data_IF_462354334378
#
_entry.id   IF_462354334378
#
_cell.length_a   1.000
_cell.length_b   1.000
_cell.length_c   1.000
_cell.angle_alpha   90.00
_cell.angle_beta   90.00
_cell.angle_gamma   90.00
#
_symmetry.space_group_name_H-M   'P 1'
#
loop_
_entity.id
_entity.type
_entity.pdbx_description
1 polymer ?
#
# COMPACT_ATOMS: atom_id res chain seq x y z
N UNK A 1 -18.09 5.03 29.51
CA UNK A 1 -18.44 3.53 28.28
C UNK A 1 -17.75 3.35 26.84
N UNK A 2 -17.83 4.60 26.24
CA UNK A 2 -17.72 4.63 24.73
C UNK A 2 -15.90 4.69 24.55
N UNK A 3 -15.09 5.87 26.16
CA UNK A 3 -13.57 5.45 25.74
C UNK A 3 -12.97 4.25 26.10
N UNK A 4 -13.60 3.88 26.71
CA UNK A 4 -13.22 2.35 27.62
C UNK A 4 -13.12 1.25 26.14
N UNK A 5 -14.63 1.54 25.15
CA UNK A 5 -14.71 0.52 24.49
C UNK A 5 -13.78 0.36 23.46
N UNK A 6 -13.44 2.17 22.93
CA UNK A 6 -12.08 2.03 21.87
C UNK A 6 -10.88 1.65 22.29
N UNK A 7 -10.25 2.20 23.60
CA UNK A 7 -9.32 1.47 24.46
C UNK A 7 -9.09 -0.21 23.63
N UNK A 8 -10.30 -0.56 23.87
CA UNK A 8 -9.88 -2.29 23.82
C UNK A 8 -9.88 -2.89 22.47
N UNK A 9 -11.15 -2.17 21.37
CA UNK A 9 -10.73 -2.62 20.13
C UNK A 9 -9.58 -2.11 19.84
N UNK A 10 -9.07 -0.87 20.30
CA UNK A 10 -7.40 -0.72 19.58
C UNK A 10 -6.50 -1.65 20.10
N UNK A 11 -6.96 -2.30 21.52
CA UNK A 11 -5.96 -3.17 22.55
C UNK A 11 -6.01 -4.53 21.70
N UNK A 12 -7.02 -4.52 20.92
CA UNK A 12 -7.47 -6.20 20.69
C UNK A 12 -6.37 -6.06 19.32
N UNK A 13 -6.51 -5.06 18.11
CA UNK A 13 -6.30 -4.77 16.85
C UNK A 13 -4.85 -4.89 17.17
N UNK A 14 -3.59 -4.22 18.10
CA UNK A 14 -2.42 -4.38 18.20
C UNK A 14 -1.92 -5.64 18.86
N UNK A 15 -2.95 -6.17 19.53
CA UNK A 15 -2.56 -8.04 19.57
C UNK A 15 -2.35 -8.62 18.36
N UNK A 16 -3.49 -8.43 17.14
CA UNK A 16 -3.28 -9.07 16.14
C UNK A 16 -2.33 -8.77 15.55
N UNK A 17 -1.94 -7.53 15.36
CA UNK A 17 -0.97 -6.82 14.05
C UNK A 17 0.63 -7.64 14.61
N UNK A 18 0.15 -7.40 16.20
CA UNK A 18 2.28 -7.65 16.91
C UNK A 18 2.20 -9.49 16.44
N UNK A 19 1.41 -10.64 16.30
CA UNK A 19 0.97 -11.73 15.65
C UNK A 19 1.09 -11.89 13.78
N UNK A 20 0.55 -10.79 13.52
CA UNK A 20 -0.11 -11.28 11.86
C UNK A 20 0.68 -9.95 10.92
N UNK A 21 1.40 -8.72 11.65
CA UNK A 21 1.96 -8.01 10.15
C UNK A 21 3.18 -8.77 9.32
N UNK A 22 3.77 -9.74 10.09
CA UNK A 22 4.64 -10.61 9.16
C UNK A 22 3.90 -11.34 8.20
N UNK A 23 3.12 -11.53 8.15
CA UNK A 23 2.02 -13.05 7.29
C UNK A 23 1.41 -11.95 6.40
N UNK A 24 1.09 -10.45 6.43
CA UNK A 24 0.61 -9.61 5.11
C UNK A 24 1.12 -9.78 4.21
N UNK A 25 2.93 -10.18 3.51
CA UNK A 25 3.00 -10.34 2.40
C UNK A 25 2.67 -11.55 1.74
N UNK A 26 3.05 -12.96 2.75
CA UNK A 26 2.43 -13.70 2.06
C UNK A 26 0.88 -13.98 1.88
N UNK A 27 -0.26 -13.56 2.54
CA UNK A 27 -1.11 -12.72 1.99
C UNK A 27 -1.54 -12.40 1.17
N UNK A 28 -0.53 -11.44 0.36
CA UNK A 28 -0.80 -10.58 -0.66
C UNK A 28 -0.41 -11.59 -2.23
N UNK A 29 0.83 -12.07 -1.70
CA UNK A 29 1.25 -13.53 -2.69
C UNK A 29 0.19 -14.38 -2.95
N UNK A 30 -0.51 -15.15 -1.84
CA UNK A 30 -1.43 -16.25 -2.13
C UNK A 30 -2.93 -15.22 -2.61
N UNK A 31 -3.13 -14.11 -2.62
CA UNK A 31 -4.22 -13.79 -2.74
C UNK A 31 -3.90 -13.35 -4.30
N UNK A 32 -2.96 -13.29 -4.88
CA UNK A 32 -2.29 -12.58 -6.48
C UNK A 32 -2.47 -13.83 -7.12
N UNK A 33 -1.85 -14.97 -6.55
CA UNK A 33 -1.57 -16.71 -7.36
C UNK A 33 -3.02 -17.20 -7.28
N UNK A 34 -3.95 -17.70 -6.29
CA UNK A 34 -4.79 -17.69 -6.11
C UNK A 34 -6.11 -17.32 -6.76
N UNK A 35 -6.17 -15.84 -7.09
CA UNK A 35 -7.06 -14.72 -7.66
C UNK A 35 -6.71 -14.67 -9.32
N UNK A 36 -5.16 -15.13 -9.57
CA UNK A 36 -5.11 -15.51 -10.79
C UNK A 36 -5.94 -16.46 -11.78
N UNK A 37 -5.43 -17.72 -10.63
CA UNK A 37 -5.87 -18.99 -11.04
C UNK A 37 -7.78 -19.02 -11.18
N UNK A 38 -8.36 -18.16 -10.14
CA UNK A 38 -9.46 -18.04 -10.24
C UNK A 38 -9.92 -17.28 -12.04
N UNK A 39 -9.67 -16.30 -12.19
CA UNK A 39 -10.03 -15.58 -13.66
C UNK A 39 -9.35 -16.55 -14.59
N UNK A 40 -8.24 -17.19 -14.70
CA UNK A 40 -8.33 -18.06 -15.92
C UNK A 40 -9.11 -19.35 -16.12
N UNK A 41 -9.66 -19.68 -14.61
CA UNK A 41 -10.50 -20.96 -14.86
C UNK A 41 -12.23 -20.12 -15.02
N UNK A 42 -12.36 -18.97 -15.05
CA UNK A 42 -13.71 -18.08 -15.45
C UNK A 42 -14.86 -18.48 -14.61
N UNK A 43 -14.25 -18.82 -13.06
CA UNK A 43 -14.84 -19.59 -12.30
C UNK A 43 -16.25 -18.46 -11.90
N UNK A 44 -15.94 -17.09 -11.81
CA UNK A 44 -16.41 -15.98 -11.48
C UNK A 44 -17.48 -15.51 -12.09
N UNK A 45 -19.06 -15.32 -12.20
CA UNK A 45 -19.99 -14.74 -12.59
C UNK A 45 -19.33 -12.93 -12.79
N UNK A 46 -19.90 -12.21 -14.11
CA UNK A 46 -20.08 -10.73 -13.96
C UNK A 46 -20.47 -10.20 -12.86
N UNK A 47 -20.16 -8.89 -12.31
CA UNK A 47 -20.68 -8.41 -10.78
C UNK A 47 -20.43 -7.15 -10.57
N UNK A 48 -21.38 -6.53 -9.68
CA UNK A 48 -20.46 -5.11 -9.31
C UNK A 48 -18.75 -4.87 -9.20
N UNK A 49 -18.00 -5.73 -8.31
CA UNK A 49 -16.41 -5.72 -8.79
C UNK A 49 -16.21 -5.77 -10.26
N UNK A 50 -16.38 -5.99 -11.14
CA UNK A 50 -16.35 -6.47 -12.12
C UNK A 50 -16.35 -5.04 -13.19
N UNK A 51 -17.45 -4.10 -12.81
CA UNK A 51 -17.41 -2.78 -12.92
C UNK A 51 -16.47 -1.99 -12.93
N UNK A 52 -15.43 -1.34 -13.68
CA UNK A 52 -14.45 -0.79 -13.94
C UNK A 52 -14.92 0.95 -13.38
N UNK A 53 -16.09 0.88 -13.53
CA UNK A 53 -16.45 2.52 -12.75
C UNK A 53 -17.31 2.46 -11.59
N UNK A 54 -17.60 1.41 -10.86
CA UNK A 54 -17.70 1.11 -9.77
C UNK A 54 -17.01 2.70 -8.97
N UNK A 55 -17.77 2.75 -7.53
CA UNK A 55 -17.15 3.76 -6.71
C UNK A 55 -16.03 3.41 -6.06
N UNK A 56 -15.74 1.95 -6.00
CA UNK A 56 -14.20 1.49 -5.17
C UNK A 56 -13.36 1.96 -6.30
N UNK A 57 -13.64 1.37 -7.46
CA UNK A 57 -12.31 1.60 -8.60
C UNK A 57 -12.44 2.92 -8.67
N UNK A 58 -13.08 3.76 -9.12
CA UNK A 58 -12.88 5.40 -9.60
C UNK A 58 -12.17 6.31 -8.48
N UNK A 59 -12.71 6.01 -7.01
CA UNK A 59 -12.89 6.70 -5.99
C UNK A 59 -11.82 6.28 -4.76
N UNK A 60 -11.64 4.95 -4.59
CA UNK A 60 -10.87 4.34 -4.17
C UNK A 60 -9.24 4.03 -4.31
N UNK A 61 -9.28 3.31 -5.71
CA UNK A 61 -8.48 2.38 -6.16
C UNK A 61 -7.37 3.53 -7.16
N UNK A 62 -8.29 4.79 -7.54
CA UNK A 62 -7.62 5.97 -8.19
C UNK A 62 -6.77 6.63 -7.25
N UNK A 63 -7.34 7.28 -6.46
CA UNK A 63 -6.92 7.86 -5.20
C UNK A 63 -6.28 7.09 -4.19
N UNK A 64 -5.64 6.19 -4.01
CA UNK A 64 -5.24 4.63 -3.26
C UNK A 64 -4.12 5.70 -2.27
N UNK A 65 -3.25 6.17 -2.86
CA UNK A 65 -2.14 6.92 -2.32
C UNK A 65 -2.14 8.18 -1.61
N UNK A 66 -3.54 8.96 -1.89
CA UNK A 66 -3.81 9.62 -1.52
C UNK A 66 -4.48 9.81 0.00
N UNK A 67 -5.28 8.58 -0.56
CA UNK A 67 -6.60 8.00 0.84
C UNK A 67 -5.08 7.68 2.11
N UNK A 68 -4.25 7.12 1.75
CA UNK A 68 -2.93 6.21 2.45
C UNK A 68 -2.25 7.26 2.96
N UNK A 69 -1.46 8.33 2.36
CA UNK A 69 -1.08 9.66 2.91
C UNK A 69 -2.05 10.36 4.08
N UNK A 70 -3.58 10.39 3.84
CA UNK A 70 -4.19 11.57 4.57
C UNK A 70 -4.11 10.99 5.93
N UNK A 71 -4.16 9.52 6.41
CA UNK A 71 -4.53 9.17 7.85
C UNK A 71 -2.96 9.04 8.67
N UNK A 72 -2.28 8.54 7.48
CA UNK A 72 -0.46 8.05 7.88
C UNK A 72 0.00 9.31 8.29
N UNK A 73 -0.04 10.41 7.63
CA UNK A 73 1.00 11.64 7.96
C UNK A 73 0.65 12.05 9.09
N UNK A 74 -0.61 12.66 9.97
CA UNK A 74 -0.82 12.70 11.28
C UNK A 74 -0.60 11.59 11.92
N UNK A 75 -0.74 10.44 11.70
CA UNK A 75 -0.37 8.85 12.69
C UNK A 75 0.75 9.06 12.78
N UNK A 76 1.92 9.17 11.98
CA UNK A 76 3.74 9.22 12.25
C UNK A 76 3.84 10.92 13.01
N UNK A 77 3.76 11.97 12.69
CA UNK A 77 3.35 13.13 13.36
C UNK A 77 3.46 13.22 14.65
N UNK A 78 2.08 12.97 15.16
CA UNK A 78 1.63 12.51 16.62
C UNK A 78 2.37 11.37 17.11
N UNK A 79 2.55 10.37 17.14
CA UNK A 79 3.02 8.99 17.56
C UNK A 79 4.16 9.44 18.14
N UNK A 80 5.33 9.68 16.91
CA UNK A 80 6.69 10.32 17.20
C UNK A 80 6.84 11.30 18.05
N UNK A 81 6.19 12.40 17.89
CA UNK A 81 6.36 13.64 18.90
C UNK A 81 5.43 13.51 20.01
N UNK A 82 4.16 12.87 20.15
CA UNK A 82 4.02 12.65 21.46
C UNK A 82 4.43 12.03 22.28
N UNK A 83 4.96 11.11 21.61
CA UNK A 83 5.74 9.56 22.75
C UNK A 83 7.51 10.12 22.83
N UNK A 84 7.75 10.78 21.74
CA UNK A 84 9.50 11.18 22.34
C UNK A 84 10.08 12.54 22.41
N UNK A 85 9.02 13.38 22.21
CA UNK A 85 9.20 14.91 22.06
C UNK A 85 10.85 15.09 21.08
N UNK A 86 10.66 14.97 20.83
CA UNK A 86 11.83 14.98 19.54
C UNK A 86 11.60 15.04 18.46
N UNK A 87 11.12 16.15 18.21
CA UNK A 87 10.62 17.19 16.51
C UNK A 87 11.89 16.65 15.51
N UNK A 88 12.75 16.53 15.56
CA UNK A 88 13.89 15.91 14.28
C UNK A 88 13.54 14.34 14.23
N UNK A 89 13.22 13.79 15.25
CA UNK A 89 12.62 11.85 14.98
C UNK A 89 11.53 12.19 14.12
N UNK A 90 10.93 13.13 14.77
CA UNK A 90 9.64 12.92 14.11
C UNK A 90 9.60 13.36 12.42
N UNK A 91 10.17 14.58 12.30
CA UNK A 91 10.51 14.85 10.95
C UNK A 91 10.98 13.92 9.64
N UNK A 92 12.72 13.50 10.10
CA UNK A 92 13.19 11.82 9.60
C UNK A 92 12.19 10.81 9.40
N UNK A 93 10.87 10.59 10.22
CA UNK A 93 10.22 9.52 9.97
C UNK A 93 9.09 9.85 9.08
N UNK A 94 8.59 11.33 8.68
CA UNK A 94 7.95 11.90 7.61
C UNK A 94 8.67 11.59 6.38
N UNK A 95 10.22 11.76 6.68
CA UNK A 95 10.64 11.25 5.60
C UNK A 95 10.76 10.10 4.86
N UNK A 96 10.13 9.23 5.41
CA UNK A 96 9.87 7.88 4.71
C UNK A 96 7.86 7.37 4.12
N UNK A 97 7.69 8.56 4.17
CA UNK A 97 6.26 9.42 3.13
C UNK A 97 6.57 9.49 1.90
N UNK A 98 8.13 10.58 2.05
CA UNK A 98 8.35 11.41 0.85
C UNK A 98 9.06 10.42 0.13
N UNK A 99 10.05 9.25 0.50
CA UNK A 99 10.53 8.18 0.44
C UNK A 99 9.81 7.08 -1.10
N UNK A 100 8.77 6.69 0.27
CA UNK A 100 7.09 6.24 -0.04
C UNK A 100 6.60 6.78 -1.49
N UNK A 101 6.52 7.79 -1.51
CA UNK A 101 5.94 8.89 -2.50
C UNK A 101 6.84 8.92 -4.05
N UNK A 102 7.87 8.97 -3.55
CA UNK A 102 9.22 8.70 -5.01
C UNK A 102 8.96 7.80 -5.28
N UNK A 103 9.32 6.34 -4.65
CA UNK A 103 9.06 4.76 -4.97
C UNK A 103 7.58 4.90 -5.92
N UNK A 104 6.71 4.97 -5.39
CA UNK A 104 5.49 4.81 -5.97
C UNK A 104 5.52 5.76 -7.34
N UNK A 105 6.04 6.71 -7.76
CA UNK A 105 5.90 7.62 -8.61
C UNK A 105 6.84 7.17 -9.45
N UNK A 106 7.93 6.52 -9.55
CA UNK A 106 9.45 5.99 -10.00
C UNK A 106 8.45 4.72 -10.96
N UNK A 107 8.02 4.03 -9.69
CA UNK A 107 7.44 2.78 -10.21
C UNK A 107 6.47 2.97 -11.08
N UNK A 108 5.47 3.57 -11.19
CA UNK A 108 4.22 4.12 -12.32
C UNK A 108 4.81 4.36 -13.38
N UNK A 109 5.64 5.40 -12.83
CA UNK A 109 6.25 6.09 -14.57
C UNK A 109 7.15 4.89 -15.05
N UNK A 110 8.14 3.93 -14.19
CA UNK A 110 8.36 3.07 -14.93
C UNK A 110 7.46 2.12 -15.53
N UNK A 111 6.39 1.30 -15.15
CA UNK A 111 5.30 0.90 -15.86
C UNK A 111 4.53 1.22 -16.88
N UNK A 112 4.23 2.78 -17.11
CA UNK A 112 3.94 3.49 -17.63
C UNK A 112 4.85 3.60 -19.50
N UNK A 113 6.57 3.48 -19.01
CA UNK A 113 7.59 3.70 -19.82
C UNK A 113 7.54 2.28 -20.35
N UNK A 114 7.69 0.78 -19.71
CA UNK A 114 7.24 -0.28 -20.42
C UNK A 114 6.54 -0.56 -21.06
N UNK A 115 4.88 -0.11 -20.94
CA UNK A 115 3.69 -0.29 -21.82
C UNK A 115 3.54 0.67 -23.00
N UNK A 116 4.72 1.53 -23.15
CA UNK A 116 4.71 2.25 -23.88
C UNK A 116 6.17 2.02 -25.10
N UNK A 117 6.99 1.16 -24.28
CA UNK A 117 8.61 0.35 -25.26
C UNK A 117 8.04 -1.05 -25.81
N UNK A 118 6.95 -1.47 -25.50
CA UNK A 118 5.96 -3.01 -25.18
C UNK A 118 4.80 -3.17 -26.40
N UNK A 119 4.63 -1.61 -26.19
CA UNK A 119 3.46 -1.48 -27.19
C UNK A 119 3.49 -1.57 -28.37
N UNK A 120 1.75 -1.75 -29.03
CA UNK A 120 2.12 -1.69 -30.73
C UNK A 120 0.68 -1.11 -31.28
N UNK A 121 0.54 -0.64 -32.26
CA UNK A 121 -0.73 0.26 -32.79
C UNK A 121 -1.62 -0.69 -33.79
N UNK A 122 -2.84 -1.51 -33.71
CA UNK A 122 -3.68 -1.89 -34.41
C UNK A 122 -4.72 -1.35 -34.63
N UNK A 123 -5.03 -1.78 -35.99
CA UNK A 123 -6.89 -1.98 -36.55
C UNK A 123 -7.80 -2.04 -35.73
N UNK A 124 -8.88 -1.19 -35.43
CA UNK A 124 -9.73 -1.70 -34.48
C UNK A 124 -10.42 -2.57 -34.92
N UNK A 125 -10.07 -3.60 -36.18
CA UNK A 125 -11.33 -4.76 -36.12
C UNK A 125 -10.36 -6.25 -35.60
N UNK A 126 -11.32 -7.18 -35.09
CA UNK A 126 -10.58 -8.38 -34.67
C UNK A 126 -9.96 -8.81 -36.25
N UNK A 127 -8.46 -8.99 -35.48
CA UNK A 127 -7.34 -9.76 -35.96
C UNK A 127 -6.82 -8.54 -37.05
N UNK A 128 -7.11 -7.36 -36.72
CA UNK A 128 -6.59 -6.18 -37.12
C UNK A 128 -4.74 -6.09 -37.37
N UNK A 129 -4.48 -5.68 -38.29
CA UNK A 129 -3.14 -5.97 -39.00
C UNK A 129 -2.35 -4.70 -38.18
N UNK A 130 -1.13 -5.31 -37.80
CA UNK A 130 -0.02 -4.59 -37.06
C UNK A 130 0.11 -3.35 -38.22
N UNK A 131 0.04 -1.73 -37.39
CA UNK A 131 -0.02 -0.75 -38.34
C UNK A 131 1.45 0.33 -38.04
N UNK A 132 1.68 -0.07 -37.44
CA UNK A 132 2.92 0.57 -36.56
C UNK A 132 3.91 0.19 -35.14
N UNK A 133 4.77 -0.75 -34.97
CA UNK A 133 5.58 -0.76 -33.86
C UNK A 133 6.23 0.27 -33.03
N UNK A 134 5.93 1.23 -33.06
CA UNK A 134 6.90 2.37 -33.11
C UNK A 134 5.60 3.81 -33.09
N UNK A 135 4.38 3.82 -33.26
CA UNK A 135 3.84 5.30 -32.77
C UNK A 135 3.45 5.28 -31.41
N UNK A 136 3.49 6.26 -30.96
CA UNK A 136 3.62 6.90 -29.44
C UNK A 136 1.51 6.42 -29.36
N UNK A 137 1.58 5.81 -27.82
CA UNK A 137 0.53 5.67 -27.31
C UNK A 137 -0.67 7.01 -27.53
N UNK A 138 -0.59 7.82 -28.06
CA UNK A 138 -1.67 9.14 -28.05
C UNK A 138 -1.66 9.18 -29.57
N UNK A 139 -0.87 9.36 -30.90
CA UNK A 139 -0.87 9.02 -31.76
C UNK A 139 -1.74 7.90 -32.71
N UNK A 140 -1.48 7.17 -31.90
CA UNK A 140 -2.07 5.97 -32.03
C UNK A 140 -3.63 5.89 -31.72
N UNK A 141 -3.93 6.19 -30.57
CA UNK A 141 -5.71 6.43 -30.06
C UNK A 141 -5.95 7.90 -30.75
N UNK A 142 -5.32 8.64 -31.17
CA UNK A 142 -5.26 10.06 -31.28
C UNK A 142 -6.38 9.52 -33.22
N UNK A 143 -5.42 8.54 -34.27
CA UNK A 143 -6.00 7.89 -35.59
C UNK A 143 -6.97 6.91 -35.32
N UNK A 144 -7.45 6.89 -33.83
CA UNK A 144 -8.74 6.19 -33.93
C UNK A 144 -8.53 4.69 -33.73
N UNK A 145 -7.00 4.04 -33.71
CA UNK A 145 -6.49 2.65 -33.40
C UNK A 145 -6.50 2.44 -31.92
N UNK A 146 -6.36 0.59 -32.10
CA UNK A 146 -6.33 0.40 -30.45
C UNK A 146 -5.10 0.11 -30.07
N UNK A 147 -4.68 0.23 -29.40
CA UNK A 147 -2.65 0.45 -28.63
C UNK A 147 -2.99 -0.70 -27.54
N UNK A 148 -2.38 -1.52 -27.63
CA UNK A 148 -1.86 -3.02 -26.66
C UNK A 148 -0.61 -3.26 -26.71
N UNK A 149 -0.52 -3.18 -25.13
CA UNK A 149 1.24 -3.18 -24.86
C UNK A 149 1.07 -3.67 -23.67
N UNK A 150 2.24 -4.42 -22.73
CA UNK A 150 2.40 -5.01 -21.61
C UNK A 150 2.11 -4.13 -20.55
N UNK A 151 1.36 -3.86 -19.98
CA UNK A 151 0.15 -3.30 -19.23
C UNK A 151 0.55 -3.86 -17.62
N UNK A 152 1.67 -3.78 -16.64
CA UNK A 152 2.31 -3.85 -15.49
C UNK A 152 0.99 -3.78 -14.65
N UNK A 153 0.34 -4.45 -14.12
CA UNK A 153 -0.68 -3.67 -13.13
C UNK A 153 -0.59 -2.57 -11.71
N UNK A 154 -0.53 -1.69 -11.74
CA UNK A 154 -0.39 -0.62 -10.85
C UNK A 154 -1.06 -0.81 -10.18
N UNK A 155 -2.21 -0.85 -10.42
CA UNK A 155 -3.10 -1.32 -8.68
C UNK A 155 -2.82 -2.69 -8.02
N UNK A 156 -2.29 -3.41 -8.81
CA UNK A 156 -1.38 -4.60 -7.92
C UNK A 156 -0.55 -4.22 -7.27
N UNK A 157 -0.17 -3.06 -7.85
CA UNK A 157 1.54 -2.30 -7.05
C UNK A 157 1.23 -1.85 -5.70
N UNK A 158 0.43 -0.84 -6.04
CA UNK A 158 -0.33 0.20 -5.04
C UNK A 158 -1.19 0.03 -4.12
N UNK A 159 -1.96 -0.93 -4.32
CA UNK A 159 -2.59 -1.41 -2.58
C UNK A 159 -1.08 -2.28 -1.55
N UNK A 160 -0.87 -3.11 -2.61
CA UNK A 160 -0.21 -4.22 -1.86
C UNK A 160 0.87 -3.15 -0.82
N UNK A 161 1.66 -2.74 -2.01
CA UNK A 161 2.73 -1.67 -1.21
C UNK A 161 2.25 -0.47 -0.41
N UNK A 162 1.20 -0.05 -0.52
CA UNK A 162 -0.07 0.73 0.49
C UNK A 162 -0.40 -0.20 1.77
N UNK A 163 -0.55 -0.87 1.64
CA UNK A 163 -0.99 -2.15 2.74
C UNK A 163 0.31 -2.16 3.42
N UNK A 164 1.39 -2.82 3.39
CA UNK A 164 2.34 -3.27 3.75
C UNK A 164 2.91 -1.85 4.56
N UNK A 165 3.11 -0.97 3.65
CA UNK A 165 3.29 0.35 4.26
C UNK A 165 3.04 0.70 5.20
N UNK A 166 1.70 1.26 5.21
CA UNK A 166 0.69 1.15 6.64
C UNK A 166 1.02 0.12 7.71
N UNK A 167 1.13 -1.46 7.68
CA UNK A 167 1.55 -2.60 8.77
C UNK A 167 2.50 -2.03 9.45
N UNK A 168 4.02 -1.62 8.85
CA UNK A 168 5.32 -1.27 9.05
C UNK A 168 4.71 0.18 9.96
N UNK A 169 4.29 1.15 9.55
CA UNK A 169 4.36 2.27 10.30
C UNK A 169 3.21 2.38 11.50
N UNK A 170 2.03 1.83 11.17
CA UNK A 170 1.58 1.30 12.61
C UNK A 170 2.23 0.29 13.88
N UNK A 171 3.52 0.07 13.99
CA UNK A 171 4.21 -0.96 14.96
C UNK A 171 4.05 0.21 16.01
N UNK A 172 4.48 1.81 16.04
CA UNK A 172 4.61 2.14 17.15
C UNK A 172 3.27 2.09 18.26
N UNK A 173 2.28 1.86 17.50
CA UNK A 173 1.03 1.90 18.81
C UNK A 173 0.98 0.95 19.88
N UNK A 174 1.60 0.13 19.45
CA UNK A 174 2.40 -0.89 20.94
C UNK A 174 2.69 -0.07 21.61
N UNK A 175 3.91 0.78 21.36
CA UNK A 175 4.46 1.63 22.25
C UNK A 175 3.67 2.41 23.00
N UNK A 176 3.06 3.54 22.41
CA UNK A 176 2.39 4.36 22.85
C UNK A 176 1.03 3.78 23.48
N UNK A 177 0.63 2.50 23.82
CA UNK A 177 -0.07 2.17 24.54
C UNK A 177 0.70 1.70 25.76
N UNK A 178 2.18 1.13 26.26
CA UNK A 178 2.69 1.01 27.05
C UNK A 178 2.96 2.32 27.76
N UNK A 179 3.07 3.38 27.08
CA UNK A 179 3.48 4.42 27.90
C UNK A 179 2.31 5.57 28.29
N UNK A 180 0.94 4.71 27.92
CA UNK A 180 -0.32 5.45 27.96
C UNK A 180 -0.16 6.18 28.79
N UNK A 181 0.00 6.41 29.92
CA UNK A 181 0.00 7.14 31.51
C UNK A 181 0.35 8.54 31.33
N UNK A 182 2.00 8.51 30.22
CA UNK A 182 2.78 9.45 30.05
C UNK A 182 2.58 10.16 28.81
N UNK A 183 1.31 9.93 28.12
CA UNK A 183 0.93 10.42 26.79
C UNK A 183 -0.11 11.15 27.08
N UNK A 184 -0.63 12.87 26.52
CA UNK A 184 -1.53 13.38 26.90
C UNK A 184 -3.06 13.02 26.13
N UNK A 185 -3.97 13.26 26.95
CA UNK A 185 -4.69 12.47 26.48
C UNK A 185 -5.53 12.42 25.35
N UNK A 186 -5.59 13.92 24.78
CA UNK A 186 -5.83 14.44 23.20
C UNK A 186 -5.18 13.15 22.34
N UNK A 187 -4.15 13.86 22.15
CA UNK A 187 -3.05 12.30 21.68
C UNK A 187 -3.26 10.79 21.62
N UNK A 188 -3.74 10.32 22.42
CA UNK A 188 -3.87 8.93 23.21
C UNK A 188 -5.20 8.92 22.08
N UNK A 189 -6.38 9.84 22.12
CA UNK A 189 -7.51 9.20 21.29
C UNK A 189 -7.52 9.43 19.58
N UNK A 190 -7.34 10.94 19.17
CA UNK A 190 -6.31 11.55 17.85
C UNK A 190 -5.50 9.94 17.49
N UNK A 191 -4.62 9.19 17.98
CA UNK A 191 -4.01 8.26 17.76
C UNK A 191 -4.88 6.71 17.71
N UNK A 192 -5.69 6.68 18.81
CA UNK A 192 -6.67 5.18 18.26
C UNK A 192 -7.49 5.87 17.40
N UNK A 193 -8.07 6.81 17.21
CA UNK A 193 -9.11 6.85 15.91
C UNK A 193 -8.41 7.00 14.60
N UNK A 194 -7.28 7.54 14.45
CA UNK A 194 -6.27 7.37 13.30
C UNK A 194 -5.75 5.56 12.96
N UNK A 195 -5.67 5.47 14.39
CA UNK A 195 -5.15 3.63 14.22
C UNK A 195 -6.17 2.72 13.73
N UNK A 196 -7.60 3.19 14.28
CA UNK A 196 -8.66 2.70 13.63
C UNK A 196 -9.09 2.79 12.18
N UNK A 197 -8.87 3.98 11.77
CA UNK A 197 -9.12 4.17 10.08
C UNK A 197 -7.87 3.65 9.48
N UNK A 198 -6.74 3.52 9.95
CA UNK A 198 -5.50 2.94 9.01
C UNK A 198 -5.98 0.96 8.88
N UNK A 199 -6.40 0.39 10.15
CA UNK A 199 -6.91 -0.75 9.86
C UNK A 199 -8.34 -0.98 9.08
N UNK A 200 -9.19 -0.05 9.22
CA UNK A 200 -9.91 -0.32 8.39
C UNK A 200 -9.13 0.05 6.43
N UNK A 201 -8.75 1.16 6.50
CA UNK A 201 -7.94 1.37 5.18
C UNK A 201 -7.13 -0.05 4.74
N UNK A 202 -6.89 -0.48 5.57
CA UNK A 202 -6.00 -1.66 5.09
C UNK A 202 -6.57 -2.90 4.66
N UNK A 203 -7.84 -3.06 5.46
CA UNK A 203 -9.45 -4.10 4.94
C UNK A 203 -9.91 -3.68 3.43
N UNK A 204 -9.29 -2.36 3.52
CA UNK A 204 -10.20 -2.15 1.51
C UNK A 204 -8.97 -2.31 0.63
N UNK A 205 -7.90 -1.92 0.94
CA UNK A 205 -7.03 -2.30 0.25
C UNK A 205 -6.68 -3.65 -0.01
N UNK A 206 -6.67 -4.76 0.79
CA UNK A 206 -6.91 -6.04 0.78
C UNK A 206 -8.07 -6.65 0.02
N UNK A 207 -9.25 -6.11 0.06
CA UNK A 207 -10.04 -6.05 -0.30
C UNK A 207 -10.31 -5.91 -1.77
N UNK A 208 -9.50 -4.41 -2.12
CA UNK A 208 -9.74 -4.29 -3.46
C UNK A 208 -8.60 -4.91 -4.41
N UNK A 209 -7.92 -5.00 -3.87
CA UNK A 209 -6.70 -5.94 -4.05
C UNK A 209 -7.26 -7.22 -4.79
N UNK A 210 -8.04 -8.20 -3.61
CA UNK A 210 -8.20 -9.29 -4.40
C UNK A 210 -9.74 -9.24 -5.55
N UNK A 211 -10.43 -8.09 -5.15
CA UNK A 211 -11.14 -7.73 -6.49
C UNK A 211 -10.21 -7.59 -7.93
N UNK A 212 -9.32 -6.80 -7.76
CA UNK A 212 -8.08 -6.89 -8.64
C UNK A 212 -7.67 -8.08 -9.42
N UNK A 213 -7.26 -9.15 -8.65
CA UNK A 213 -6.49 -10.33 -8.98
C UNK A 213 -7.35 -11.17 -9.66
N UNK A 214 -9.19 -10.97 -9.20
CA UNK A 214 -9.74 -11.91 -9.78
C UNK A 214 -10.35 -11.93 -10.97
N UNK A 215 -10.69 -9.90 -11.28
CA UNK A 215 -11.54 -9.55 -12.33
C UNK A 215 -10.31 -9.11 -13.66
N UNK A 216 -9.73 -8.18 -13.33
CA UNK A 216 -8.65 -7.30 -13.93
C UNK A 216 -7.15 -8.40 -14.22
N UNK A 217 -6.88 -7.82 -15.32
CA UNK A 217 -5.48 -7.77 -15.87
C UNK A 217 -4.98 -9.23 -15.86
N UNK A 218 -4.36 -9.24 -16.93
CA UNK A 218 -3.38 -10.94 -17.19
C UNK A 218 -2.79 -11.37 -15.80
N UNK A 219 -2.76 -12.54 -15.70
CA UNK A 219 -1.97 -13.17 -14.17
C UNK A 219 -0.56 -12.93 -14.11
N UNK A 220 0.38 -12.66 -15.46
CA UNK A 220 1.98 -11.87 -15.39
C UNK A 220 1.41 -10.63 -14.92
N UNK A 221 0.75 -9.76 -15.33
CA UNK A 221 0.94 -8.30 -15.01
C UNK A 221 0.69 -8.55 -13.85
N UNK A 222 -0.22 -8.98 -13.11
CA UNK A 222 -0.52 -9.01 -11.70
C UNK A 222 0.50 -9.72 -10.82
N UNK A 223 0.61 -10.55 -11.14
CA UNK A 223 2.27 -11.05 -10.45
C UNK A 223 3.09 -10.16 -10.30
N UNK A 224 3.96 -9.74 -11.48
CA UNK A 224 4.74 -8.56 -12.01
C UNK A 224 4.53 -7.18 -10.62
N UNK A 225 3.12 -6.83 -11.20
CA UNK A 225 2.96 -5.70 -10.30
C UNK A 225 2.92 -5.64 -8.69
N UNK A 226 2.81 -7.15 -8.19
CA UNK A 226 2.72 -7.40 -6.63
C UNK A 226 3.57 -7.28 -6.39
N UNK A 227 4.97 -7.92 -7.28
CA UNK A 227 6.05 -8.56 -6.98
C UNK A 227 7.30 -7.10 -6.44
N UNK A 228 6.61 -6.02 -7.57
CA UNK A 228 7.61 -4.84 -7.83
C UNK A 228 6.91 -4.10 -5.92
N UNK A 229 5.75 -4.32 -5.69
CA UNK A 229 5.27 -3.82 -4.33
C UNK A 229 5.73 -4.13 -3.68
N UNK A 230 6.01 -5.53 -3.28
CA UNK A 230 7.11 -6.19 -2.26
C UNK A 230 8.02 -5.65 -1.95
N UNK A 231 8.76 -6.28 -3.42
CA UNK A 231 10.30 -5.64 -3.03
C UNK A 231 10.11 -4.36 -2.79
N UNK A 232 9.83 -3.26 -3.47
CA UNK A 232 10.05 -1.36 -2.75
C UNK A 232 9.60 -1.86 -1.33
N UNK A 233 8.68 -2.51 -0.73
CA UNK A 233 8.46 -2.68 0.60
C UNK A 233 9.81 -3.30 1.34
N UNK A 234 9.93 -4.68 0.85
CA UNK A 234 11.26 -5.61 1.47
C UNK A 234 12.71 -4.30 1.34
N UNK A 235 13.00 -3.63 0.25
CA UNK A 235 13.98 -2.94 0.03
C UNK A 235 14.06 -1.35 0.90
N UNK A 236 12.63 -0.61 1.18
CA UNK A 236 12.91 -0.16 2.19
C UNK A 236 12.79 -0.29 3.68
N UNK A 237 11.84 -1.33 4.07
CA UNK A 237 11.81 -1.48 5.67
C UNK A 237 12.69 -2.33 5.89
N UNK A 238 13.19 -3.48 5.20
CA UNK A 238 13.74 -4.66 6.04
C UNK A 238 15.65 -4.43 5.62
N UNK A 239 15.74 -3.48 4.48
CA UNK A 239 16.89 -3.22 4.03
C UNK A 239 17.62 -1.92 4.69
N UNK A 240 16.91 -0.86 3.69
CA UNK A 240 17.47 0.39 3.94
C UNK A 240 17.51 1.73 5.34
N UNK A 241 15.64 0.88 5.48
CA UNK A 241 15.84 1.92 6.89
C UNK A 241 16.13 1.62 7.91
N UNK A 242 16.74 0.62 7.63
CA UNK A 242 17.87 -0.12 8.77
C UNK A 242 19.20 0.68 9.17
N UNK A 243 19.79 1.77 8.15
CA UNK A 243 21.21 2.44 7.69
C UNK A 243 20.93 3.81 8.53
N UNK A 244 21.77 4.15 9.47
CA UNK A 244 21.54 5.41 10.26
C UNK A 244 21.89 6.63 9.10
N UNK A 245 21.61 6.60 7.94
CA UNK A 245 21.43 8.00 6.91
C UNK A 245 19.82 7.86 6.03
N UNK A 246 19.14 6.89 7.01
CA UNK A 246 17.63 6.70 6.24
C UNK A 246 17.00 7.56 7.27
N UNK A 247 15.49 7.28 6.60
CA UNK A 247 14.07 7.70 7.33
C UNK A 247 13.95 7.22 9.14
N UNK A 248 15.09 5.73 9.14
CA UNK A 248 14.99 5.06 10.19
C UNK A 248 14.01 3.60 10.23
N UNK A 249 13.53 3.23 11.12
CA UNK A 249 12.54 2.31 11.05
C UNK A 249 11.44 2.93 12.23
N UNK A 250 10.31 2.53 12.39
CA UNK A 250 9.43 3.04 13.52
C UNK A 250 9.71 2.63 14.85
N UNK A 251 9.62 3.07 15.65
CA UNK A 251 10.29 2.70 17.06
C UNK A 251 9.71 1.76 17.76
N UNK A 252 10.05 0.20 17.53
CA UNK A 252 10.28 -1.02 18.17
C UNK A 252 9.86 -1.16 19.87
N UNK A 253 8.39 -1.87 19.87
CA UNK A 253 8.11 -2.17 21.90
C UNK A 253 9.40 -2.25 22.62
N UNK A 254 10.63 -3.07 22.02
CA UNK A 254 11.09 -4.46 22.29
C UNK A 254 12.62 -3.53 22.36
N UNK A 255 13.00 -2.39 21.67
CA UNK A 255 14.38 -1.53 21.82
C UNK A 255 14.86 -0.58 22.99
N UNK A 256 13.30 -0.43 23.65
CA UNK A 256 13.81 0.53 24.59
C UNK A 256 13.90 -0.31 26.28
N UNK A 257 13.58 -1.48 26.24
CA UNK A 257 13.59 -2.01 27.62
C UNK A 257 15.05 -2.49 27.79
N UNK A 258 16.05 -2.63 26.43
CA UNK A 258 17.96 -2.73 26.30
C UNK A 258 18.51 -1.02 26.85
N UNK A 259 17.68 -0.24 27.23
CA UNK A 259 17.76 0.92 27.01
C UNK A 259 18.09 1.60 28.64
N UNK A 260 16.82 0.96 29.36
CA UNK A 260 16.59 1.14 30.44
C UNK A 260 16.89 0.33 31.47
N UNK A 261 17.26 -0.43 31.04
CA UNK A 261 18.13 -1.75 31.68
C UNK A 261 19.65 -1.34 32.00
N UNK A 262 20.37 -0.27 31.33
CA UNK A 262 21.51 0.09 30.80
C UNK A 262 21.76 1.59 31.83
N UNK A 263 20.74 1.73 32.05
CA UNK A 263 21.28 2.98 33.18
C UNK A 263 20.71 2.87 34.56
#
# INVERSE_FOLDING_TARGET
AKMAALGDCVDRLVRLWGKAHHYLCYMFILISFTGSLIKEMQVLPDGFFNDRRNFLNVYFVKFAWGWTLFPLLPFIAISNYCCTRDVSFALRRLGALAVGTAVWYTCTRAFLYIEDLTGACYEPRPGGALRSAHASRPACRGAGHHWAGFDISGHSFLLAYSALLIGEEMVPMGHVRSVRASVPQLCGVLLSVLYLGLNVLVGVWVLMFACTSVYFHDAAQKLLGTAVGLLAWYLTYKLWYRQPFSPRLPPQPRERRAKVGAE
#
